data_IF_756786664654
#
_entry.id   IF_756786664654
#
_cell.length_a   1.000
_cell.length_b   1.000
_cell.length_c   1.000
_cell.angle_alpha   90.00
_cell.angle_beta   90.00
_cell.angle_gamma   90.00
#
_symmetry.space_group_name_H-M   'P 1'
#
loop_
_entity.id
_entity.type
_entity.pdbx_description
1 polymer ?
#
# COMPACT_ATOMS: atom_id res chain seq x y z
N UNK A 1 -5.78 -34.95 12.77
CA UNK A 1 -6.83 -33.80 12.43
C UNK A 1 -7.88 -33.69 11.95
N UNK A 2 -9.38 -32.94 12.40
CA UNK A 2 -10.40 -33.42 12.55
C UNK A 2 -10.81 -32.70 10.72
N UNK A 3 -11.44 -32.83 10.10
CA UNK A 3 -12.39 -32.39 9.30
C UNK A 3 -13.01 -30.89 8.83
N UNK A 4 -12.22 -30.51 8.22
CA UNK A 4 -12.56 -28.87 8.14
C UNK A 4 -13.61 -28.39 8.09
N UNK A 5 -14.72 -27.32 8.08
CA UNK A 5 -15.97 -26.83 8.39
C UNK A 5 -16.22 -26.82 7.05
N UNK A 6 -17.12 -27.32 6.27
CA UNK A 6 -17.62 -26.54 4.88
C UNK A 6 -17.84 -24.61 5.23
N UNK A 7 -17.71 -24.04 4.04
CA UNK A 7 -17.83 -22.56 4.34
C UNK A 7 -19.02 -21.99 4.90
N UNK A 8 -19.95 -22.49 4.53
CA UNK A 8 -21.48 -22.67 5.54
C UNK A 8 -21.28 -23.11 6.71
N UNK A 9 -20.44 -23.90 7.18
CA UNK A 9 -20.09 -24.21 8.77
C UNK A 9 -19.84 -23.30 9.23
N UNK A 10 -18.37 -22.47 8.35
CA UNK A 10 -17.89 -21.31 9.43
C UNK A 10 -18.72 -19.92 9.99
N UNK A 11 -18.36 -19.84 11.18
CA UNK A 11 -19.22 -18.85 11.81
C UNK A 11 -18.26 -17.59 12.20
N UNK A 12 -18.55 -16.81 13.12
CA UNK A 12 -17.48 -15.61 13.41
C UNK A 12 -16.87 -16.17 14.66
N UNK A 13 -16.95 -17.31 15.29
CA UNK A 13 -15.77 -17.60 16.12
C UNK A 13 -14.81 -18.77 15.00
N UNK A 14 -15.15 -18.93 13.93
CA UNK A 14 -14.14 -19.52 12.96
C UNK A 14 -13.41 -18.77 12.49
N UNK A 15 -13.33 -17.43 12.23
CA UNK A 15 -12.70 -16.09 11.76
C UNK A 15 -11.68 -15.49 12.64
N UNK A 16 -12.48 -15.59 14.67
CA UNK A 16 -11.79 -14.63 15.39
C UNK A 16 -10.30 -15.19 15.81
N UNK A 17 -9.66 -13.81 15.71
CA UNK A 17 -8.22 -13.86 16.31
C UNK A 17 -7.98 -13.75 17.79
N UNK A 18 -7.16 -14.70 18.65
CA UNK A 18 -6.82 -14.59 19.74
C UNK A 18 -6.03 -13.72 20.29
N UNK A 19 -6.29 -12.46 20.58
CA UNK A 19 -5.58 -11.62 21.19
C UNK A 19 -4.91 -11.17 22.72
N UNK A 20 -5.96 -12.13 23.20
CA UNK A 20 -5.53 -12.17 24.58
C UNK A 20 -3.66 -11.91 25.09
N UNK A 21 -3.12 -12.62 24.41
CA UNK A 21 -1.59 -12.13 24.94
C UNK A 21 -0.50 -11.22 23.94
N UNK A 22 -1.48 -9.97 23.23
CA UNK A 22 -0.79 -9.49 21.64
C UNK A 22 -1.94 -8.44 20.97
N UNK A 23 -2.09 -7.45 22.15
CA UNK A 23 -3.14 -6.49 22.34
C UNK A 23 -2.67 -5.57 20.85
N UNK A 24 -2.94 -4.79 20.02
CA UNK A 24 -2.84 -4.02 19.02
C UNK A 24 -2.35 -2.49 19.87
N UNK A 25 -1.20 -1.96 19.23
CA UNK A 25 -0.69 -0.59 19.87
C UNK A 25 -1.98 0.84 20.55
N UNK A 26 -1.65 0.90 21.44
CA UNK A 26 -2.60 1.94 21.50
C UNK A 26 -4.33 1.48 22.40
N UNK A 27 -4.20 -0.14 22.67
CA UNK A 27 -4.55 -0.71 23.46
C UNK A 27 -4.21 -1.50 24.65
N UNK A 28 -4.48 -0.97 25.82
CA UNK A 28 -3.99 -1.44 27.20
C UNK A 28 -4.70 -2.43 28.05
N UNK A 29 -5.60 -2.90 27.29
CA UNK A 29 -6.23 -4.23 27.65
C UNK A 29 -7.74 -4.69 26.71
N UNK A 30 -7.81 -6.67 27.02
CA UNK A 30 -8.51 -6.55 26.33
C UNK A 30 -9.91 -6.45 26.36
N UNK A 31 -10.29 -5.96 27.67
CA UNK A 31 -11.81 -5.46 27.89
C UNK A 31 -11.31 -3.73 27.07
N UNK A 32 -10.26 -3.50 26.75
CA UNK A 32 -10.77 -1.54 26.59
C UNK A 32 -11.16 -1.93 24.58
N UNK A 33 -10.53 -3.00 23.73
CA UNK A 33 -11.24 -3.87 22.61
C UNK A 33 -12.63 -3.80 22.65
N UNK A 34 -13.26 -4.41 23.66
CA UNK A 34 -14.62 -4.70 23.73
C UNK A 34 -15.23 -3.67 24.29
N UNK A 35 -15.32 -3.14 25.15
CA UNK A 35 -16.26 -1.89 26.38
C UNK A 35 -15.50 -0.57 26.11
N UNK A 36 -14.81 -0.32 26.27
CA UNK A 36 -13.91 1.11 26.65
C UNK A 36 -13.33 1.46 25.14
N UNK A 37 -13.81 1.33 23.94
CA UNK A 37 -13.43 1.72 22.98
C UNK A 37 -12.82 2.97 22.18
N UNK A 38 -11.77 3.35 21.88
CA UNK A 38 -11.38 4.84 21.35
C UNK A 38 -12.16 5.37 20.37
N UNK A 39 -12.89 6.28 20.81
CA UNK A 39 -13.80 6.16 19.25
C UNK A 39 -12.98 7.52 18.03
N UNK A 40 -13.54 7.32 16.86
CA UNK A 40 -13.03 8.21 16.27
C UNK A 40 -13.13 9.43 16.39
N UNK A 41 -11.67 10.34 15.77
CA UNK A 41 -11.66 12.16 15.74
C UNK A 41 -13.50 12.14 15.38
N UNK A 42 -13.71 13.76 15.88
CA UNK A 42 -14.64 13.82 15.29
C UNK A 42 -14.59 14.47 13.69
N UNK A 43 -15.22 14.50 12.93
CA UNK A 43 -15.67 15.20 11.41
C UNK A 43 -14.04 16.17 11.70
N UNK A 44 -13.02 16.29 10.58
CA UNK A 44 -12.82 17.35 10.28
C UNK A 44 -13.55 18.61 9.93
N UNK A 45 -13.63 19.70 11.04
CA UNK A 45 -14.31 21.24 10.87
C UNK A 45 -13.37 22.30 10.32
N UNK A 46 -13.46 22.08 8.93
CA UNK A 46 -12.77 23.37 8.33
C UNK A 46 -13.02 24.88 8.71
N UNK A 47 -11.77 24.94 9.71
CA UNK A 47 -11.79 26.52 10.26
C UNK A 47 -11.25 27.63 8.97
N UNK A 48 -10.45 27.11 7.99
CA UNK A 48 -10.50 27.62 6.55
C UNK A 48 -10.33 26.84 5.52
N UNK A 49 -10.22 27.67 4.41
CA UNK A 49 -9.95 27.00 3.58
C UNK A 49 -8.14 27.09 3.17
N UNK A 50 -7.66 25.60 2.84
CA UNK A 50 -6.45 25.12 2.91
C UNK A 50 -5.75 26.08 1.88
N UNK A 51 -4.59 26.85 2.50
CA UNK A 51 -3.79 27.94 1.67
C UNK A 51 -3.63 27.32 0.13
N UNK A 52 -3.32 28.22 -1.32
CA UNK A 52 -3.49 27.71 -2.42
C UNK A 52 -1.86 27.55 -2.40
N UNK A 53 -1.58 26.71 -3.42
CA UNK A 53 0.06 26.21 -3.64
C UNK A 53 0.56 27.57 -4.24
N UNK A 54 1.75 28.49 -4.04
CA UNK A 54 2.40 29.74 -4.72
C UNK A 54 2.30 28.68 -6.34
N UNK A 55 2.55 30.76 -7.23
CA UNK A 55 2.28 30.29 -8.32
C UNK A 55 3.56 29.41 -8.82
N UNK A 56 3.42 28.56 -9.84
CA UNK A 56 4.14 28.27 -10.51
C UNK A 56 6.05 28.48 -10.19
N UNK A 57 5.63 29.50 -10.91
CA UNK A 57 7.07 30.47 -10.95
C UNK A 57 7.98 30.74 -10.13
N UNK A 58 7.17 30.93 -8.54
CA UNK A 58 7.42 30.87 -7.40
C UNK A 58 8.28 29.55 -6.78
N UNK A 59 7.89 28.32 -7.17
CA UNK A 59 8.24 27.27 -7.17
C UNK A 59 9.80 26.52 -7.05
N UNK A 60 10.19 27.23 -6.41
CA UNK A 60 11.83 27.00 -6.29
C UNK A 60 12.55 26.09 -5.02
N UNK A 61 13.43 25.26 -5.23
CA UNK A 61 14.13 24.92 -4.23
C UNK A 61 13.49 23.93 -3.58
N UNK A 62 13.65 24.02 -2.22
CA UNK A 62 12.59 23.22 -1.51
C UNK A 62 11.02 24.14 -0.96
N UNK A 63 10.13 24.13 -2.10
CA UNK A 63 9.25 24.77 -1.58
C UNK A 63 8.32 23.89 -1.21
N UNK A 64 7.95 23.20 -1.13
CA UNK A 64 6.97 22.11 -0.41
C UNK A 64 7.45 21.96 0.93
N UNK A 65 8.76 21.83 1.17
CA UNK A 65 8.43 21.78 2.95
C UNK A 65 8.53 22.79 3.38
N UNK A 66 8.79 24.54 2.68
CA UNK A 66 8.44 25.76 3.32
C UNK A 66 7.08 25.88 3.51
N UNK A 67 6.05 25.47 2.25
CA UNK A 67 4.90 25.20 1.89
C UNK A 67 4.41 24.72 3.24
N UNK A 68 5.04 23.48 3.64
CA UNK A 68 4.09 22.79 5.13
C UNK A 68 4.88 23.51 6.10
N UNK A 69 5.78 24.48 6.60
CA UNK A 69 6.04 25.20 7.25
C UNK A 69 4.93 26.66 7.64
N UNK A 70 4.54 26.76 6.65
CA UNK A 70 4.00 28.01 6.66
C UNK A 70 2.33 27.88 6.80
N UNK A 71 2.28 26.52 6.75
CA UNK A 71 0.70 25.79 7.33
C UNK A 71 0.41 25.77 8.53
N UNK A 72 1.46 25.06 9.18
CA UNK A 72 1.61 24.89 10.95
C UNK A 72 1.53 26.09 11.49
N UNK A 73 1.80 27.17 11.21
CA UNK A 73 1.62 28.40 11.64
C UNK A 73 0.36 28.62 12.00
N UNK A 74 -0.96 28.95 10.73
CA UNK A 74 -2.29 29.27 10.16
C UNK A 74 -3.13 28.39 9.91
N UNK A 75 -2.87 26.81 10.32
CA UNK A 75 -3.93 26.09 9.78
C UNK A 75 -4.32 24.89 10.91
N UNK A 76 -5.48 24.88 11.17
CA UNK A 76 -5.83 23.94 12.44
C UNK A 76 -6.15 22.58 11.76
N UNK A 77 -5.86 22.28 10.27
CA UNK A 77 -6.00 21.01 9.86
C UNK A 77 -4.96 20.29 9.66
N UNK A 78 -4.24 19.29 9.91
CA UNK A 78 -3.52 18.16 9.02
C UNK A 78 -3.73 17.57 8.56
N UNK A 79 -4.38 17.80 7.49
CA UNK A 79 -4.55 16.95 6.02
C UNK A 79 -2.78 16.98 5.54
N UNK A 80 -3.24 15.24 5.38
CA UNK A 80 -1.73 14.91 4.59
C UNK A 80 -2.49 15.96 3.22
N UNK A 81 -1.54 16.83 2.73
CA UNK A 81 -2.34 17.66 1.94
C UNK A 81 -2.10 17.29 0.91
N UNK A 82 -2.90 17.27 -0.17
CA UNK A 82 -2.89 17.01 -1.64
C UNK A 82 -2.07 17.83 -2.59
N UNK A 83 -1.59 18.79 -1.40
CA UNK A 83 -0.41 19.78 -2.52
C UNK A 83 1.07 19.52 -2.00
N UNK A 84 1.96 18.73 -1.07
CA UNK A 84 3.01 18.55 -0.85
C UNK A 84 3.40 16.64 -0.20
N UNK A 85 2.75 15.57 -0.71
CA UNK A 85 3.40 14.56 -0.59
C UNK A 85 4.51 14.48 -1.29
N UNK A 86 6.66 13.94 -0.91
CA UNK A 86 7.12 14.52 -1.62
C UNK A 86 7.62 12.98 -2.31
N UNK A 87 7.36 12.20 -1.87
CA UNK A 87 7.70 10.19 -2.63
C UNK A 87 6.04 10.26 -3.37
N UNK A 88 7.12 9.28 -4.33
CA UNK A 88 7.11 8.91 -5.81
C UNK A 88 5.20 8.53 -5.23
N UNK A 89 4.36 8.52 -6.17
CA UNK A 89 3.27 7.90 -6.54
C UNK A 89 2.80 7.02 -5.68
N UNK A 90 1.71 6.73 -4.90
CA UNK A 90 0.96 5.41 -4.26
C UNK A 90 1.03 4.20 -5.41
N UNK A 91 0.61 4.58 -6.63
CA UNK A 91 0.62 3.57 -7.89
C UNK A 91 2.77 2.78 -7.70
N UNK A 92 3.66 3.42 -7.39
CA UNK A 92 4.84 2.49 -6.67
C UNK A 92 4.67 1.72 -6.13
N UNK A 93 3.97 1.66 -4.84
CA UNK A 93 4.25 1.06 -3.70
C UNK A 93 3.65 -0.27 -3.92
N UNK A 94 4.17 -1.59 -3.48
CA UNK A 94 3.34 -2.55 -4.03
C UNK A 94 2.12 -2.68 -2.50
N UNK A 95 0.87 -3.06 -2.83
CA UNK A 95 -0.40 -3.19 -2.54
C UNK A 95 -0.35 -3.66 -1.25
N UNK A 96 -0.76 -2.59 0.07
CA UNK A 96 -0.35 -3.52 1.65
C UNK A 96 -1.06 -4.74 1.43
N UNK A 97 -1.44 -5.55 1.18
CA UNK A 97 -1.73 -7.00 1.02
C UNK A 97 -0.35 -7.74 0.63
N UNK A 98 0.46 -6.98 -0.23
CA UNK A 98 1.77 -7.51 -0.26
C UNK A 98 2.93 -7.78 0.68
N UNK A 99 2.52 -6.51 1.53
CA UNK A 99 3.48 -5.87 2.59
C UNK A 99 2.93 -6.61 4.61
N UNK A 100 1.67 -6.97 4.45
CA UNK A 100 1.41 -7.38 5.39
C UNK A 100 0.80 -8.77 5.66
N UNK A 101 0.49 -9.21 6.94
CA UNK A 101 -0.06 -10.65 6.44
C UNK A 101 -1.30 -10.48 6.31
N UNK A 102 -2.25 -11.48 5.94
CA UNK A 102 -3.44 -11.51 6.33
C UNK A 102 -4.42 -11.62 7.23
N UNK A 103 -4.77 -10.86 7.90
CA UNK A 103 -5.20 -11.45 9.33
C UNK A 103 -6.15 -12.39 9.54
N UNK A 104 -7.26 -12.72 8.73
CA UNK A 104 -8.22 -14.29 8.85
C UNK A 104 -7.98 -14.69 7.75
N UNK A 105 -8.44 -15.79 8.41
CA UNK A 105 -8.61 -17.32 7.11
C UNK A 105 -9.65 -17.32 6.52
N UNK A 106 -10.64 -15.92 6.27
CA UNK A 106 -11.51 -14.94 5.51
C UNK A 106 -10.96 -15.85 4.24
N UNK A 107 -11.37 -16.95 3.36
CA UNK A 107 -11.35 -17.59 1.86
C UNK A 107 -11.42 -16.00 0.91
N UNK A 108 -10.48 -16.08 0.46
CA UNK A 108 -10.55 -15.13 -1.29
C UNK A 108 -11.48 -16.17 -1.37
N UNK A 109 -12.49 -15.68 -1.81
CA UNK A 109 -13.44 -16.33 -2.29
C UNK A 109 -12.59 -16.62 -3.80
N UNK A 110 -13.71 -17.79 -4.16
CA UNK A 110 -12.94 -17.82 -5.76
C UNK A 110 -13.43 -17.12 -6.93
N UNK A 111 -14.74 -15.96 -5.99
CA UNK A 111 -14.78 -14.88 -7.06
C UNK A 111 -13.19 -13.54 -6.39
N UNK A 112 -13.06 -13.94 -5.19
CA UNK A 112 -12.26 -12.75 -4.96
C UNK A 112 -11.05 -12.79 -5.29
N UNK A 113 -10.27 -14.29 -5.18
CA UNK A 113 -9.07 -14.68 -5.87
C UNK A 113 -8.90 -14.61 -6.92
N UNK A 114 -10.09 -14.94 -7.82
CA UNK A 114 -10.47 -15.16 -9.44
C UNK A 114 -10.45 -13.91 -9.78
N UNK A 115 -11.33 -13.28 -9.14
CA UNK A 115 -11.35 -11.37 -9.90
C UNK A 115 -10.41 -10.84 -9.80
N UNK A 116 -9.22 -10.98 -8.37
CA UNK A 116 -7.76 -10.37 -8.50
C UNK A 116 -6.71 -11.17 -9.45
N UNK A 117 -7.21 -12.16 -9.60
CA UNK A 117 -6.62 -12.79 -10.62
C UNK A 117 -6.81 -12.77 -12.17
N UNK A 118 -8.12 -12.47 -12.06
CA UNK A 118 -8.67 -11.80 -13.64
C UNK A 118 -8.33 -10.85 -14.22
N UNK A 119 -9.31 -9.63 -13.13
CA UNK A 119 -9.04 -8.46 -13.11
C UNK A 119 -8.09 -7.50 -12.49
N UNK A 120 -6.76 -7.78 -11.89
CA UNK A 120 -6.39 -7.77 -10.77
C UNK A 120 -5.56 -6.38 -11.11
N UNK A 121 -4.93 -6.07 -12.42
CA UNK A 121 -4.74 -4.45 -12.21
C UNK A 121 -5.48 -3.23 -12.30
N UNK A 122 -6.82 -3.68 -12.74
CA UNK A 122 -8.26 -2.54 -12.68
C UNK A 122 -8.58 -2.60 -11.50
N UNK A 123 -8.71 -3.49 -10.62
CA UNK A 123 -8.76 -3.98 -9.20
C UNK A 123 -7.64 -2.55 -8.67
N UNK A 124 -6.62 -3.54 -8.86
CA UNK A 124 -5.31 -2.51 -7.69
C UNK A 124 -5.60 -0.81 -8.04
N UNK A 125 -6.03 -0.35 -9.27
CA UNK A 125 -6.04 0.71 -9.84
C UNK A 125 -6.74 1.86 -9.25
N UNK A 126 -8.29 0.87 -9.04
CA UNK A 126 -10.10 1.33 -8.92
C UNK A 126 -9.35 1.81 -7.25
N UNK A 127 -8.41 0.99 -6.25
CA UNK A 127 -7.90 1.05 -5.01
C UNK A 127 -7.44 2.61 -4.86
N UNK A 128 -6.16 2.71 -5.70
CA UNK A 128 -5.33 3.57 -5.92
C UNK A 128 -6.15 5.16 -5.98
N UNK A 129 -7.47 4.92 -6.86
CA UNK A 129 -7.94 6.16 -7.50
C UNK A 129 -8.93 6.50 -6.07
N UNK A 130 -9.76 5.37 -5.21
CA UNK A 130 -10.15 5.65 -4.45
C UNK A 130 -9.44 6.05 -2.99
N UNK A 131 -8.30 5.94 -2.88
CA UNK A 131 -7.20 6.54 -2.08
C UNK A 131 -6.85 8.25 -2.34
N UNK A 132 -6.60 8.10 -3.43
CA UNK A 132 -6.28 9.46 -4.16
C UNK A 132 -7.36 10.32 -4.60
N UNK A 133 -8.60 10.05 -4.41
CA UNK A 133 -10.01 10.40 -4.49
C UNK A 133 -9.95 11.13 -2.82
N UNK A 134 -10.03 10.31 -2.02
CA UNK A 134 -9.78 10.84 -0.62
C UNK A 134 -8.48 11.71 -0.02
N UNK A 135 -7.74 11.83 -1.01
CA UNK A 135 -6.60 12.58 -0.69
C UNK A 135 -7.04 13.94 -0.86
N UNK A 136 -7.26 14.01 -2.52
CA UNK A 136 -7.99 15.13 -3.62
C UNK A 136 -8.83 16.17 -2.99
N UNK A 137 -10.01 15.30 -2.40
CA UNK A 137 -10.62 15.92 -2.09
C UNK A 137 -11.10 16.47 -0.72
N UNK A 138 -10.43 15.72 0.55
CA UNK A 138 -10.48 15.56 1.26
C UNK A 138 -11.47 14.37 1.62
N UNK A 139 -10.76 14.04 3.37
CA UNK A 139 -11.63 12.48 3.77
C UNK A 139 -12.94 12.42 3.95
N UNK A 140 -13.62 13.87 4.19
CA UNK A 140 -15.40 13.87 4.37
C UNK A 140 -15.74 14.73 3.59
N UNK A 141 -15.30 15.15 1.79
CA UNK A 141 -15.72 15.82 0.65
C UNK A 141 -16.83 14.64 1.27
N UNK A 142 -18.23 15.24 -0.35
CA UNK A 142 -19.03 14.44 -1.00
C UNK A 142 -18.83 12.98 -1.62
N UNK A 143 -17.76 13.26 -2.92
CA UNK A 143 -16.76 12.52 -3.32
C UNK A 143 -16.29 11.42 -3.23
N UNK A 144 -15.59 11.45 -1.52
CA UNK A 144 -15.13 10.14 -0.60
C UNK A 144 -16.05 9.80 -0.12
N UNK A 145 -17.13 10.17 0.43
CA UNK A 145 -18.44 9.57 1.03
C UNK A 145 -19.23 8.42 -0.03
N UNK A 146 -19.71 9.03 -1.44
CA UNK A 146 -20.05 8.47 -2.29
C UNK A 146 -19.31 7.44 -2.74
N UNK A 147 -18.00 7.61 -2.84
CA UNK A 147 -17.12 6.03 -2.65
C UNK A 147 -16.93 5.08 -1.54
N UNK A 148 -17.06 5.65 -0.99
CA UNK A 148 -17.00 4.87 0.76
C UNK A 148 -18.23 4.00 0.73
N UNK A 149 -19.46 5.03 0.31
CA UNK A 149 -20.60 3.71 0.26
C UNK A 149 -20.82 2.90 -0.65
N UNK A 150 -20.19 2.64 -1.57
CA UNK A 150 -19.66 2.12 -2.56
C UNK A 150 -18.85 0.59 -1.98
N UNK A 151 -17.68 0.94 -1.69
CA UNK A 151 -17.28 0.08 -0.77
C UNK A 151 -17.73 -0.68 0.44
N UNK A 152 -18.63 0.40 1.55
CA UNK A 152 -19.09 -0.46 2.42
C UNK A 152 -20.22 -1.51 1.71
N UNK A 153 -20.99 -1.13 0.79
CA UNK A 153 -21.78 -2.53 0.43
C UNK A 153 -21.36 -3.43 -0.80
N UNK A 154 -20.32 -3.33 -0.85
CA UNK A 154 -19.16 -5.04 -1.23
C UNK A 154 -18.79 -5.53 -0.12
N UNK A 155 -17.85 -4.68 1.31
CA UNK A 155 -17.90 -5.37 2.07
C UNK A 155 -19.50 -6.13 2.81
N UNK A 156 -20.54 -5.58 2.94
CA UNK A 156 -21.79 -6.04 3.72
C UNK A 156 -22.14 -7.23 2.71
N UNK A 157 -21.87 -7.36 1.62
CA UNK A 157 -21.75 -8.16 0.42
C UNK A 157 -20.69 -9.58 0.76
N UNK A 158 -19.35 -9.13 0.85
CA UNK A 158 -19.12 -10.27 1.33
C UNK A 158 -19.08 -10.75 3.19
N UNK A 159 -19.41 -9.90 4.06
CA UNK A 159 -20.10 -10.73 5.18
C UNK A 159 -20.77 -11.62 5.06
N UNK A 160 -21.58 -11.49 4.40
CA UNK A 160 -23.30 -12.31 3.95
C UNK A 160 -22.58 -13.82 3.41
N UNK A 161 -21.58 -13.77 2.97
CA UNK A 161 -20.80 -14.86 2.10
C UNK A 161 -19.55 -15.54 3.27
N UNK A 162 -18.94 -14.88 4.36
CA UNK A 162 -18.16 -14.59 4.87
C UNK A 162 -18.74 -14.32 6.20
N UNK A 163 -19.37 -14.96 6.80
CA UNK A 163 -19.68 -13.97 8.60
C UNK A 163 -18.25 -14.09 9.29
N UNK A 164 -17.86 -12.92 9.88
CA UNK A 164 -16.58 -12.99 10.81
C UNK A 164 -15.39 -12.28 9.81
N UNK A 165 -15.89 -11.93 8.78
CA UNK A 165 -14.77 -11.29 7.69
C UNK A 165 -14.86 -9.47 8.14
N UNK A 166 -13.63 -8.81 8.33
CA UNK A 166 -13.85 -7.19 8.65
C UNK A 166 -14.99 -6.82 9.84
N UNK A 167 -14.96 -7.98 10.98
CA UNK A 167 -15.71 -7.58 12.36
C UNK A 167 -14.79 -7.14 13.61
N UNK A 168 -13.39 -6.76 13.32
CA UNK A 168 -12.85 -6.25 13.48
C UNK A 168 -12.15 -4.87 13.38
N UNK A 169 -11.94 -4.12 13.94
CA UNK A 169 -11.26 -2.57 13.18
C UNK A 169 -10.04 -3.03 12.61
N UNK A 170 -9.07 -3.38 13.14
CA UNK A 170 -8.03 -3.57 12.95
C UNK A 170 -7.61 -4.05 10.92
N UNK A 171 -8.09 -4.75 10.59
CA UNK A 171 -8.32 -5.34 9.67
C UNK A 171 -8.38 -4.69 8.38
N UNK A 172 -8.98 -3.45 8.95
CA UNK A 172 -9.17 -2.63 7.79
C UNK A 172 -8.50 -1.44 8.14
N UNK A 173 -7.64 -1.03 9.02
CA UNK A 173 -7.21 -0.06 9.52
C UNK A 173 -5.50 0.10 8.64
N UNK A 174 -4.89 -1.27 8.68
CA UNK A 174 -3.41 -1.81 7.97
C UNK A 174 -3.22 -0.89 6.58
N UNK A 175 -4.62 -1.17 6.03
CA UNK A 175 -5.16 -0.94 4.68
C UNK A 175 -4.81 0.70 4.64
N UNK A 176 -4.64 1.77 5.26
CA UNK A 176 -4.44 3.20 5.11
C UNK A 176 -3.20 3.26 6.06
N UNK A 177 -2.81 2.71 7.02
CA UNK A 177 -1.58 2.70 7.94
C UNK A 177 -0.03 2.04 7.17
N UNK A 178 -0.53 0.90 6.25
CA UNK A 178 0.25 1.10 5.02
C UNK A 178 0.58 1.94 4.41
N UNK A 179 -0.07 3.03 4.06
CA UNK A 179 -0.06 3.86 2.52
C UNK A 179 0.45 4.57 3.60
N UNK A 180 -0.06 5.32 4.48
CA UNK A 180 0.80 6.03 5.46
C UNK A 180 2.62 6.05 5.68
N UNK A 181 2.79 5.15 5.96
CA UNK A 181 3.80 4.75 6.93
C UNK A 181 4.78 4.12 5.66
N UNK A 182 4.30 3.29 4.57
CA UNK A 182 5.02 2.72 3.74
C UNK A 182 6.40 3.56 3.29
N UNK A 183 6.62 4.87 2.94
CA UNK A 183 7.68 5.51 2.49
C UNK A 183 8.29 5.43 3.80
N UNK A 184 8.16 5.33 4.85
CA UNK A 184 9.07 5.91 5.88
C UNK A 184 9.55 4.78 6.50
N UNK A 185 8.91 3.62 5.94
CA UNK A 185 9.25 2.03 6.20
C UNK A 185 10.45 1.87 5.30
N UNK A 186 10.26 2.55 3.81
CA UNK A 186 11.11 1.92 2.75
C UNK A 186 12.52 3.18 3.22
N UNK A 187 12.26 4.20 3.54
CA UNK A 187 13.25 5.02 4.04
C UNK A 187 14.75 4.50 4.93
N UNK A 188 13.82 4.34 6.38
CA UNK A 188 13.90 2.83 7.50
C UNK A 188 15.07 1.93 6.94
N UNK A 189 14.27 0.69 5.95
CA UNK A 189 15.09 -0.26 5.39
C UNK A 189 16.59 -0.08 4.37
N UNK A 190 16.10 1.44 3.82
CA UNK A 190 17.33 1.84 3.46
C UNK A 190 18.50 2.42 4.00
N UNK A 191 18.27 2.78 4.85
CA UNK A 191 19.16 3.47 5.24
C UNK A 191 19.43 5.19 4.59
N UNK A 192 18.29 5.63 4.36
CA UNK A 192 18.01 7.57 3.78
C UNK A 192 18.63 7.88 4.85
N UNK A 193 19.33 8.60 4.18
CA UNK A 193 19.64 10.21 4.68
C UNK A 193 18.30 11.14 5.85
N UNK A 194 17.61 11.03 5.34
CA UNK A 194 16.36 11.60 5.50
C UNK A 194 15.20 10.36 5.96
N UNK A 195 15.43 9.84 7.28
CA UNK A 195 14.16 8.56 7.55
C UNK A 195 12.85 9.14 8.25
N UNK A 196 12.94 10.17 8.97
CA UNK A 196 11.88 10.29 9.10
C UNK A 196 10.67 11.42 8.52
N UNK A 197 9.49 11.12 8.60
CA UNK A 197 8.71 12.17 7.50
C UNK A 197 9.07 13.52 8.46
N UNK A 198 8.08 14.69 7.13
CA UNK A 198 8.19 15.81 7.86
C UNK A 198 7.26 15.89 9.20
N UNK A 199 7.37 16.71 10.06
CA UNK A 199 6.55 16.89 11.17
C UNK A 199 4.85 17.13 11.04
N UNK A 200 4.89 18.07 9.65
CA UNK A 200 3.26 18.31 9.64
C UNK A 200 2.50 16.86 8.74
N UNK A 201 3.39 16.27 7.99
CA UNK A 201 2.69 15.01 7.53
C UNK A 201 2.91 14.06 8.68
N UNK A 202 3.50 13.74 9.56
CA UNK A 202 3.95 12.88 10.86
C UNK A 202 2.47 13.30 11.77
N UNK A 203 1.98 14.23 12.02
CA UNK A 203 1.12 14.99 12.41
C UNK A 203 -0.22 14.45 11.79
N UNK A 204 -0.23 14.48 10.14
CA UNK A 204 -1.54 14.45 9.40
C UNK A 204 -1.59 13.35 8.79
N UNK A 205 -1.32 12.43 8.21
CA UNK A 205 -0.99 10.83 7.87
C UNK A 205 -2.07 10.02 9.25
N UNK A 206 -2.27 10.28 10.10
CA UNK A 206 -2.93 9.70 11.52
C UNK A 206 -4.20 10.11 11.28
N UNK A 207 -4.23 11.71 11.69
CA UNK A 207 -5.71 12.17 11.97
C UNK A 207 -6.34 12.18 10.39
N UNK A 208 -5.90 12.33 9.26
CA UNK A 208 -6.64 11.60 8.12
C UNK A 208 -6.95 10.56 7.47
N UNK A 209 -5.66 9.28 8.00
CA UNK A 209 -6.35 7.87 8.15
C UNK A 209 -7.88 7.72 8.80
N UNK A 210 -7.53 8.27 9.74
CA UNK A 210 -8.62 7.62 10.50
C UNK A 210 -9.98 8.62 10.24
N UNK A 211 -9.87 9.43 9.95
CA UNK A 211 -11.41 10.25 9.49
C UNK A 211 -11.66 9.30 8.50
N UNK A 212 -11.05 9.23 7.05
CA UNK A 212 -10.77 8.57 6.06
C UNK A 212 -11.74 7.04 6.55
N UNK A 213 -11.18 6.39 7.47
CA UNK A 213 -11.45 4.69 8.21
C UNK A 213 -13.05 5.20 9.14
N UNK A 214 -13.11 6.28 9.29
CA UNK A 214 -14.48 6.29 10.36
C UNK A 214 -15.71 6.35 9.24
N UNK A 215 -15.64 6.81 8.54
CA UNK A 215 -16.74 6.62 7.25
C UNK A 215 -16.91 4.58 6.57
N UNK A 216 -16.07 4.00 6.93
CA UNK A 216 -15.67 2.72 6.63
C UNK A 216 -16.71 1.93 8.45
N UNK A 217 -17.74 1.06 7.29
CA UNK A 217 -18.24 -0.13 8.53
C UNK A 217 -17.52 -1.61 8.46
N UNK A 218 -17.74 -1.84 9.82
CA UNK A 218 -17.39 -3.64 10.33
C UNK A 218 -18.43 -3.90 10.38
N UNK A 219 -18.20 -5.68 10.34
CA UNK A 219 -19.70 -6.47 10.80
C UNK A 219 -19.83 -6.32 12.20
N UNK A 220 -21.27 -6.74 12.42
CA UNK A 220 -22.58 -6.10 11.72
C UNK A 220 -23.00 -4.99 11.23
N UNK A 221 -23.39 -5.33 9.58
CA UNK A 221 -24.09 -3.69 8.99
C UNK A 221 -25.07 -3.02 9.49
N UNK A 222 -25.23 -3.31 11.05
CA UNK A 222 -26.76 -2.45 11.78
C UNK A 222 -26.24 -1.33 11.46
N UNK A 223 -24.75 -0.68 11.32
CA UNK A 223 -24.10 0.34 11.54
C UNK A 223 -23.37 1.08 12.75
N UNK A 224 -23.34 0.01 13.65
CA UNK A 224 -22.92 0.01 15.16
C UNK A 224 -21.06 0.68 15.08
N UNK A 225 -20.44 0.16 14.24
CA UNK A 225 -19.00 -0.77 14.17
C UNK A 225 -18.36 0.02 13.24
N UNK A 226 -17.29 1.07 13.18
CA UNK A 226 -16.39 1.50 12.32
C UNK A 226 -14.88 0.93 12.25
N UNK A 227 -13.93 1.25 11.13
CA UNK A 227 -12.99 0.62 11.03
C UNK A 227 -11.97 1.33 11.73
N UNK A 228 -12.22 2.76 12.44
CA UNK A 228 -11.30 3.95 12.78
C UNK A 228 -11.20 4.22 14.11
N UNK A 229 -12.08 2.80 14.77
CA UNK A 229 -12.17 2.36 16.59
C UNK A 229 -10.79 1.98 16.66
N UNK A 230 -10.31 2.39 17.98
CA UNK A 230 -8.98 2.66 18.40
C UNK A 230 -7.84 2.99 17.16
N UNK A 231 -7.81 4.02 16.11
CA UNK A 231 -6.72 3.78 15.13
C UNK A 231 -5.78 4.77 15.89
N UNK A 232 -4.62 4.51 15.67
CA UNK A 232 -3.37 4.95 15.79
C UNK A 232 -3.67 6.71 15.74
N UNK A 233 -3.21 7.14 16.58
CA UNK A 233 -3.25 8.94 16.95
C UNK A 233 -1.98 9.55 16.50
N UNK A 234 -0.47 9.42 16.77
CA UNK A 234 -0.05 10.00 16.28
C UNK A 234 1.02 9.18 14.95
N UNK A 235 2.46 9.49 14.58
CA UNK A 235 3.03 8.67 13.69
C UNK A 235 3.73 7.61 14.83
N UNK A 236 4.22 7.75 15.66
CA UNK A 236 4.65 6.29 16.37
C UNK A 236 3.72 5.42 16.78
N UNK A 237 2.50 5.86 17.15
CA UNK A 237 1.35 4.76 16.93
C UNK A 237 1.10 4.18 15.52
N UNK A 238 1.43 4.59 14.56
CA UNK A 238 1.44 3.79 13.39
C UNK A 238 2.24 3.18 12.66
N UNK A 239 3.70 3.50 13.65
CA UNK A 239 4.78 2.85 13.19
C UNK A 239 5.01 1.59 14.42
N UNK A 240 4.27 1.41 15.05
CA UNK A 240 3.99 0.26 16.13
C UNK A 240 3.05 -0.47 15.36
N UNK A 241 2.16 0.11 15.19
CA UNK A 241 0.80 -1.00 14.71
C UNK A 241 1.58 -1.70 13.74
N UNK A 242 1.50 -1.08 12.72
CA UNK A 242 2.35 -1.61 11.17
C UNK A 242 3.29 -3.02 11.80
N UNK A 243 4.51 -2.23 12.63
CA UNK A 243 5.15 -3.55 13.29
C UNK A 243 4.09 -4.27 13.92
N UNK A 244 3.30 -4.57 14.83
CA UNK A 244 2.97 -4.93 15.43
C UNK A 244 1.78 -6.22 14.43
N UNK A 245 0.90 -5.88 13.80
CA UNK A 245 0.38 -6.33 12.84
C UNK A 245 1.47 -7.38 11.50
N UNK A 246 1.96 -6.89 11.31
CA UNK A 246 3.41 -7.89 10.58
C UNK A 246 3.87 -9.22 11.54
N UNK A 247 4.07 -8.45 12.53
CA UNK A 247 4.21 -10.03 13.55
C UNK A 247 3.27 -10.52 14.58
N UNK A 248 2.17 -10.36 13.91
CA UNK A 248 1.04 -11.38 14.39
C UNK A 248 0.95 -13.31 13.72
N UNK A 249 0.93 -13.59 14.90
CA UNK A 249 1.57 -15.16 15.22
C UNK A 249 0.80 -16.19 14.11
N UNK A 250 0.59 -15.53 12.52
CA UNK A 250 -0.91 -16.47 11.88
C UNK A 250 -0.41 -17.84 11.72
N UNK A 251 0.47 -18.50 11.95
CA UNK A 251 0.66 -19.51 12.25
C UNK A 251 -0.72 -20.14 12.84
N UNK A 252 -0.58 -19.32 14.17
CA UNK A 252 -1.92 -19.99 15.06
C UNK A 252 -3.32 -19.94 14.47
N UNK A 253 -3.35 -19.07 13.58
CA UNK A 253 -4.68 -18.02 13.36
C UNK A 253 -5.30 -19.13 11.96
N UNK A 254 -4.45 -19.30 10.97
CA UNK A 254 -4.34 -20.40 9.75
C UNK A 254 -4.30 -21.70 9.66
N UNK A 255 -4.98 -22.31 9.40
CA UNK A 255 -4.95 -23.49 8.85
C UNK A 255 -4.18 -23.79 7.60
N UNK A 256 -4.00 -25.40 7.13
CA UNK A 256 -2.89 -25.07 6.35
C UNK A 256 -3.96 -24.98 4.71
N UNK A 257 -5.26 -24.86 4.75
CA UNK A 257 -6.02 -24.54 3.01
C UNK A 257 -6.04 -22.94 3.18
N UNK A 258 -5.52 -22.21 4.61
CA UNK A 258 -5.58 -20.71 4.42
C UNK A 258 -3.69 -20.34 4.20
N UNK A 259 -2.97 -20.99 4.51
CA UNK A 259 -1.90 -20.62 4.45
C UNK A 259 -1.80 -20.90 2.32
N UNK A 260 -1.83 -21.85 1.62
CA UNK A 260 -2.05 -21.82 0.77
C UNK A 260 -2.90 -21.05 -0.20
N UNK A 261 -3.88 -20.77 0.56
CA UNK A 261 -4.33 -19.19 -0.54
C UNK A 261 -3.85 -18.27 -0.23
N UNK A 262 -3.13 -17.94 0.87
CA UNK A 262 -2.59 -16.65 1.22
C UNK A 262 -1.12 -17.15 0.43
N UNK A 263 -0.88 -17.81 0.14
CA UNK A 263 0.62 -18.04 -0.35
C UNK A 263 0.63 -17.54 -1.75
N UNK A 264 -0.84 -18.24 -2.50
CA UNK A 264 -1.41 -18.45 -4.22
C UNK A 264 -1.34 -16.83 -4.14
N UNK A 265 -1.95 -16.23 -3.18
CA UNK A 265 -2.65 -14.56 -3.85
C UNK A 265 -1.29 -13.75 -3.60
N UNK A 266 -0.16 -13.94 -2.39
CA UNK A 266 0.65 -13.59 -2.35
C UNK A 266 1.91 -13.34 -3.91
N UNK A 267 1.88 -14.61 -4.05
CA UNK A 267 2.23 -14.71 -5.78
C UNK A 267 1.64 -14.05 -6.95
N UNK A 268 0.34 -13.89 -6.81
CA UNK A 268 -0.36 -13.16 -7.99
C UNK A 268 -0.07 -11.72 -7.47
N UNK A 269 0.06 -10.87 -6.31
CA UNK A 269 0.55 -9.79 -6.31
C UNK A 269 1.89 -9.68 -6.80
N UNK A 270 2.93 -10.54 -6.24
CA UNK A 270 4.17 -10.35 -6.80
C UNK A 270 4.15 -10.52 -8.32
N UNK A 271 3.43 -11.29 -8.81
CA UNK A 271 3.47 -11.06 -10.48
C UNK A 271 2.81 -10.15 -10.74
N UNK A 272 1.87 -9.69 -10.89
CA UNK A 272 1.27 -8.29 -10.99
C UNK A 272 2.05 -7.07 -11.06
N UNK A 273 2.75 -7.17 -9.69
CA UNK A 273 3.90 -5.96 -9.48
C UNK A 273 4.63 -6.09 -10.37
N UNK A 274 5.33 -7.14 -11.05
CA UNK A 274 6.28 -7.22 -11.81
C UNK A 274 6.07 -7.07 -13.49
N UNK A 275 4.69 -7.41 -13.37
CA UNK A 275 3.83 -7.22 -14.77
C UNK A 275 3.91 -5.47 -14.82
N UNK A 276 3.19 -5.06 -14.09
CA UNK A 276 3.12 -3.07 -13.78
C UNK A 276 4.40 -2.41 -14.49
N UNK A 277 5.71 -3.01 -13.52
CA UNK A 277 6.47 -2.05 -13.43
C UNK A 277 7.85 -2.72 -14.14
N UNK A 278 7.97 -3.75 -15.10
CA UNK A 278 9.18 -4.70 -15.29
C UNK A 278 8.77 -5.25 -16.72
N UNK A 279 9.62 -5.26 -17.78
CA UNK A 279 9.38 -5.99 -19.10
C UNK A 279 9.62 -7.08 -18.17
N UNK A 280 8.80 -8.52 -19.03
CA UNK A 280 9.34 -10.01 -18.93
C UNK A 280 9.92 -10.46 -18.60
N UNK A 281 11.36 -9.72 -18.91
CA UNK A 281 12.49 -10.94 -19.07
C UNK A 281 13.00 -10.15 -17.73
N UNK A 282 12.76 -9.07 -17.16
CA UNK A 282 13.09 -8.25 -15.74
C UNK A 282 12.36 -8.81 -14.97
N UNK A 283 11.20 -9.64 -15.05
CA UNK A 283 10.42 -10.06 -14.03
C UNK A 283 11.33 -10.59 -12.87
N UNK A 284 12.34 -11.76 -12.57
CA UNK A 284 13.44 -11.67 -11.60
C UNK A 284 13.52 -10.34 -10.76
N UNK A 285 14.02 -9.49 -11.26
CA UNK A 285 14.29 -8.58 -10.93
C UNK A 285 12.93 -7.63 -9.93
N UNK A 286 11.98 -7.45 -10.59
CA UNK A 286 11.16 -6.92 -9.90
C UNK A 286 10.31 -7.73 -8.75
N UNK A 287 10.78 -9.09 -8.91
CA UNK A 287 10.89 -10.20 -7.94
C UNK A 287 11.80 -9.61 -6.68
N UNK A 288 12.95 -9.88 -7.39
CA UNK A 288 13.75 -9.28 -5.88
C UNK A 288 13.96 -7.88 -5.72
N UNK A 289 12.96 -7.08 -5.85
CA UNK A 289 12.84 -5.75 -5.79
C UNK A 289 11.84 -6.02 -4.37
N UNK A 290 10.42 -6.74 -4.59
CA UNK A 290 9.78 -7.26 -3.84
C UNK A 290 9.77 -7.72 -2.57
N UNK A 291 10.73 -9.08 -2.73
CA UNK A 291 11.17 -9.69 -1.50
C UNK A 291 12.55 -9.05 -0.88
N UNK A 292 12.68 -7.97 -1.57
CA UNK A 292 13.65 -6.85 -0.70
C UNK A 292 12.86 -6.05 0.41
N UNK A 293 11.92 -5.81 -0.28
CA UNK A 293 11.27 -4.62 0.57
C UNK A 293 10.14 -5.24 1.42
N UNK A 294 9.26 -6.63 0.84
CA UNK A 294 8.80 -7.20 2.71
C UNK A 294 9.48 -7.63 3.42
N UNK A 295 8.66 -7.22 3.99
CA UNK A 295 9.32 -7.74 6.28
C UNK A 295 9.55 -9.25 5.97
N UNK A 296 10.58 -9.74 6.64
CA UNK A 296 11.29 -11.07 6.68
C UNK A 296 10.01 -12.45 7.05
N UNK A 297 9.44 -11.64 8.34
CA UNK A 297 8.24 -12.32 8.72
C UNK A 297 7.02 -12.34 7.76
N UNK A 298 6.38 -11.75 6.80
CA UNK A 298 5.68 -11.47 6.25
C UNK A 298 5.76 -12.76 4.71
N UNK A 299 7.11 -12.84 4.74
CA UNK A 299 7.61 -13.54 3.42
C UNK A 299 7.78 -15.18 4.00
N UNK A 300 7.95 -15.16 5.07
CA UNK A 300 7.84 -16.22 5.41
C UNK A 300 6.34 -17.19 5.91
N UNK A 301 5.71 -16.53 6.31
CA UNK A 301 4.23 -16.55 7.07
C UNK A 301 3.59 -16.93 5.28
N UNK A 302 4.16 -16.03 4.53
CA UNK A 302 3.43 -15.77 2.87
C UNK A 302 3.95 -17.05 1.94
N UNK A 303 5.23 -18.04 2.42
CA UNK A 303 6.11 -18.59 1.61
C UNK A 303 6.33 -17.91 0.35
N UNK A 304 7.08 -16.89 0.15
CA UNK A 304 7.58 -16.28 -0.84
C UNK A 304 8.67 -16.59 -1.45
N UNK A 305 9.74 -17.03 -0.06
CA UNK A 305 11.05 -16.97 0.05
C UNK A 305 12.32 -15.94 0.03
N UNK A 306 13.43 -15.86 0.01
CA UNK A 306 13.64 -15.34 0.48
C UNK A 306 14.56 -13.96 -0.42
N UNK A 307 14.98 -13.05 -0.71
CA UNK A 307 15.99 -12.17 -1.67
C UNK A 307 17.38 -12.69 -1.63
N UNK A 308 17.61 -13.21 -2.98
CA UNK A 308 19.46 -13.32 -2.83
C UNK A 308 20.08 -12.26 -1.79
N UNK A 309 21.05 -12.45 -1.08
CA UNK A 309 21.59 -11.21 -0.14
C UNK A 309 22.40 -10.22 -0.74
N UNK A 310 23.38 -10.36 -2.17
CA UNK A 310 23.69 -9.50 -2.79
C UNK A 310 22.77 -8.74 -3.79
N UNK A 311 21.85 -9.30 -4.14
CA UNK A 311 20.61 -8.40 -4.70
C UNK A 311 20.04 -7.40 -4.23
N UNK A 312 19.48 -8.19 -2.53
CA UNK A 312 18.91 -7.22 -1.63
C UNK A 312 19.87 -6.17 -1.21
N UNK A 313 20.90 -6.30 -1.08
CA UNK A 313 22.44 -5.26 -0.77
C UNK A 313 22.41 -4.28 -2.19
N UNK A 314 22.01 -4.84 -3.73
CA UNK A 314 22.38 -3.66 -4.67
C UNK A 314 20.75 -3.26 -4.59
N UNK A 315 19.37 -3.68 -4.57
CA UNK A 315 18.29 -2.85 -4.27
C UNK A 315 17.89 -2.08 -3.64
N UNK A 316 18.49 -2.17 -2.14
CA UNK A 316 18.96 -1.12 -1.17
C UNK A 316 19.48 -0.31 -1.42
N UNK A 317 20.18 -0.46 -2.04
CA UNK A 317 21.68 0.51 -2.68
C UNK A 317 20.96 1.32 -3.25
N UNK A 318 20.17 0.93 -4.29
CA UNK A 318 19.60 1.78 -5.50
C UNK A 318 18.17 2.69 -5.25
N UNK A 319 17.89 2.11 -4.11
CA UNK A 319 16.31 2.71 -3.64
C UNK A 319 16.92 3.77 -2.50
N UNK A 320 18.64 3.57 -1.90
CA UNK A 320 18.99 4.66 -1.17
C UNK A 320 19.55 5.68 -1.71
N UNK A 321 19.85 6.05 -3.19
CA UNK A 321 20.75 6.96 -4.13
C UNK A 321 19.29 7.48 -4.53
N UNK A 322 18.30 6.75 -4.78
CA UNK A 322 17.47 7.47 -5.52
C UNK A 322 16.58 7.96 -4.66
N UNK A 323 16.54 8.28 -3.18
CA UNK A 323 15.61 8.45 -2.17
C UNK A 323 16.85 9.58 -1.68
N UNK A 324 17.94 9.50 -1.69
CA UNK A 324 19.06 10.39 -0.90
C UNK A 324 19.09 11.80 -2.39
N UNK A 325 19.09 11.41 -3.70
CA UNK A 325 19.24 11.91 -4.15
C UNK A 325 17.90 12.68 -4.79
N UNK A 326 16.58 12.69 -4.55
CA UNK A 326 15.34 13.28 -4.51
C UNK A 326 15.26 14.09 -3.17
N UNK A 327 15.76 13.84 -2.44
CA UNK A 327 16.40 14.81 -1.08
C UNK A 327 17.19 15.89 -1.44
N UNK A 328 18.34 15.81 -2.05
CA UNK A 328 19.32 16.62 -2.22
C UNK A 328 18.99 17.66 -3.48
N UNK A 329 18.03 16.89 -4.77
CA UNK A 329 17.44 18.14 -5.39
C UNK A 329 16.51 18.65 -5.07
N UNK A 330 16.45 20.03 -6.03
CA UNK A 330 15.05 21.10 -5.58
C UNK A 330 13.81 20.07 -5.89
N UNK A 331 12.52 20.50 -4.81
CA UNK A 331 11.27 19.93 -4.86
C UNK A 331 10.79 20.33 -6.95
N UNK A 332 9.73 19.30 -7.17
CA UNK A 332 9.44 19.43 -8.45
C UNK A 332 8.28 20.69 -8.50
N UNK A 333 8.42 21.57 -9.68
CA UNK A 333 7.36 23.03 -9.95
C UNK A 333 6.07 21.87 -9.91
N UNK A 334 5.68 20.80 -10.22
CA UNK A 334 4.60 20.10 -9.69
C UNK A 334 4.72 19.01 -8.38
N UNK A 335 3.48 18.77 -7.79
CA UNK A 335 3.67 17.56 -6.61
C UNK A 335 3.62 16.23 -7.42
N UNK A 336 3.98 14.89 -7.30
CA UNK A 336 4.22 14.60 -7.87
C UNK A 336 2.88 13.56 -7.82
N UNK A 337 1.83 14.29 -6.94
CA UNK A 337 0.69 13.44 -6.67
C UNK A 337 -0.34 13.93 -7.30
N UNK A 338 -0.10 14.86 -7.99
CA UNK A 338 -0.98 15.88 -9.60
C UNK A 338 -0.72 14.96 -10.37
N UNK A 339 0.32 15.14 -11.02
CA UNK A 339 0.31 13.83 -12.30
C UNK A 339 -0.10 12.65 -11.82
N UNK A 340 0.13 12.19 -11.00
CA UNK A 340 -0.28 10.56 -11.02
C UNK A 340 -2.09 10.90 -10.76
N UNK A 341 -2.61 11.84 -9.99
CA UNK A 341 -4.09 11.80 -10.28
C UNK A 341 -4.74 12.22 -11.36
N UNK A 342 -4.06 12.99 -12.18
CA UNK A 342 -4.51 13.54 -13.59
C UNK A 342 -4.54 12.14 -14.40
N UNK A 343 -3.25 11.60 -14.32
CA UNK A 343 -2.90 10.29 -15.21
C UNK A 343 -4.27 9.22 -14.94
N UNK A 344 -4.73 9.02 -13.57
CA UNK A 344 -5.63 8.29 -13.13
C UNK A 344 -7.01 8.08 -13.75
N UNK A 345 -7.30 9.28 -13.36
CA UNK A 345 -8.65 10.17 -13.92
C UNK A 345 -8.56 10.04 -15.32
N UNK A 346 -7.26 9.89 -16.29
CA UNK A 346 -7.64 9.65 -17.51
C UNK A 346 -7.46 8.25 -18.40
N UNK A 347 -7.84 7.12 -17.13
CA UNK A 347 -7.73 6.11 -17.38
C UNK A 347 -9.02 5.44 -17.79
N UNK A 348 -9.44 4.47 -19.16
CA UNK A 348 -10.53 3.95 -19.23
C UNK A 348 -10.33 2.40 -18.40
N UNK A 349 -10.67 2.77 -17.11
CA UNK A 349 -10.88 1.26 -16.53
C UNK A 349 -10.90 0.02 -16.81
N UNK A 350 -12.22 -0.35 -17.77
CA UNK A 350 -12.38 -1.34 -18.60
C UNK A 350 -11.42 -2.27 -19.17
N UNK A 351 -10.25 -1.32 -19.79
CA UNK A 351 -9.54 -1.96 -20.37
C UNK A 351 -8.24 -1.69 -20.13
N UNK A 352 -8.01 -1.43 -18.94
CA UNK A 352 -6.69 -1.57 -18.02
C UNK A 352 -5.44 -2.27 -17.72
N UNK A 353 -6.04 -3.88 -17.75
CA UNK A 353 -5.62 -4.98 -18.14
C UNK A 353 -5.06 -5.60 -19.36
N UNK A 354 -6.10 -4.71 -20.58
CA UNK A 354 -6.00 -5.19 -21.74
C UNK A 354 -4.76 -4.00 -22.42
N UNK A 355 -4.68 -3.06 -21.48
CA UNK A 355 -3.51 -2.02 -21.92
C UNK A 355 -2.05 -2.48 -21.24
N UNK A 356 -2.34 -2.93 -20.22
CA UNK A 356 -0.54 -3.40 -19.42
C UNK A 356 -0.38 -4.73 -20.45
N UNK A 357 -1.07 -5.84 -20.80
CA UNK A 357 -0.22 -6.75 -21.64
C UNK A 357 -0.23 -6.34 -22.31
N UNK A 358 -0.70 -5.05 -23.22
CA UNK A 358 -0.66 -4.32 -25.13
C UNK A 358 1.10 -3.76 -24.23
N UNK A 359 1.24 -2.76 -23.55
CA UNK A 359 1.96 -2.25 -22.97
C UNK A 359 3.64 -3.31 -22.80
N UNK A 360 3.41 -4.63 -22.49
CA UNK A 360 3.92 -5.71 -21.92
C UNK A 360 4.91 -5.66 -22.99
N UNK A 361 3.98 -6.06 -23.95
CA UNK A 361 4.53 -6.90 -25.72
C UNK A 361 5.70 -5.82 -25.61
N UNK A 362 4.94 -4.56 -26.28
CA UNK A 362 5.82 -3.74 -26.46
C UNK A 362 7.51 -3.40 -25.91
N UNK A 363 7.12 -3.07 -24.60
CA UNK A 363 8.27 -3.20 -24.14
C UNK A 363 9.87 -4.23 -24.09
N UNK A 364 9.09 -5.43 -24.10
CA UNK A 364 9.50 -6.40 -24.58
C UNK A 364 10.34 -6.58 -25.66
N UNK A 365 9.30 -6.13 -26.90
CA UNK A 365 10.15 -6.54 -28.34
C UNK A 365 11.18 -5.19 -27.86
N UNK A 366 10.93 -4.20 -27.45
CA UNK A 366 12.19 -2.89 -27.09
C UNK A 366 13.60 -3.56 -26.50
N UNK A 367 13.35 -4.39 -25.71
CA UNK A 367 14.40 -4.92 -24.60
C UNK A 367 14.84 -6.01 -25.52
N UNK A 368 14.22 -6.87 -26.24
CA UNK A 368 14.49 -7.55 -27.32
C UNK A 368 15.55 -7.68 -27.89
N UNK A 369 14.99 -6.30 -28.92
CA UNK A 369 15.84 -5.67 -29.67
C UNK A 369 17.21 -4.98 -29.62
N UNK A 370 16.94 -4.62 -28.09
CA UNK A 370 18.58 -3.97 -27.23
C UNK A 370 19.46 -4.53 -26.63
N UNK A 371 18.79 -6.11 -26.21
CA UNK A 371 19.78 -7.20 -26.17
C UNK A 371 20.56 -8.06 -27.37
N UNK A 372 19.65 -7.90 -28.30
CA UNK A 372 20.48 -8.19 -29.87
C UNK A 372 21.21 -7.25 -30.58
N UNK A 373 21.01 -6.41 -30.47
CA UNK A 373 22.26 -5.38 -30.29
C UNK A 373 23.13 -5.39 -29.67
N UNK A 374 23.00 -5.42 -28.35
CA UNK A 374 24.17 -5.33 -27.57
C UNK A 374 24.92 -6.75 -27.66
N UNK A 375 24.41 -8.10 -27.58
CA UNK A 375 25.01 -8.74 -27.88
C UNK A 375 25.87 -9.13 -29.49
N UNK A 376 24.91 -7.99 -30.83
CA UNK A 376 26.21 -8.00 -31.59
C UNK A 376 27.02 -7.08 -31.66
N UNK A 377 26.64 -6.05 -30.93
CA UNK A 377 28.35 -5.21 -30.64
C UNK A 377 29.51 -5.96 -30.01
N UNK A 378 29.01 -6.70 -28.66
CA UNK A 378 29.71 -7.25 -28.16
C UNK A 378 30.57 -8.33 -28.92
N UNK A 379 30.04 -9.19 -29.91
CA UNK A 379 30.19 -10.13 -30.92
C UNK A 379 31.50 -9.83 -31.56
N UNK A 380 30.71 -8.76 -32.18
CA UNK A 380 31.61 -8.15 -33.37
C UNK A 380 33.09 -7.57 -32.53
N UNK A 381 32.86 -6.82 -31.04
CA UNK A 381 34.32 -6.66 -30.46
C UNK A 381 34.61 -7.97 -29.49
N UNK A 382 34.37 -8.86 -29.77
CA UNK A 382 35.19 -10.25 -29.54
C UNK A 382 35.56 -10.42 -31.41
N UNK A 383 34.94 -10.12 -32.32
CA UNK A 383 35.61 -10.86 -33.52
C UNK A 383 36.91 -9.97 -33.50
N UNK A 384 36.74 -8.78 -33.77
CA UNK A 384 37.48 -7.41 -34.19
C UNK A 384 38.69 -7.55 -32.84
N UNK A 385 38.44 -8.16 -31.50
CA UNK A 385 40.15 -8.44 -30.74
C UNK A 385 40.55 -10.24 -31.19
N UNK A 386 40.15 -10.90 -31.61
CA UNK A 386 40.11 -11.84 -32.16
C UNK A 386 41.06 -11.66 -33.07
N UNK A 387 40.82 -10.82 -34.44
CA UNK A 387 41.32 -10.77 -35.74
C UNK A 387 42.46 -9.84 -35.10
N UNK A 388 42.46 -8.89 -34.02
CA UNK A 388 44.14 -8.33 -33.82
C UNK A 388 45.04 -9.54 -33.07
N UNK A 389 44.54 -9.93 -32.67
CA UNK A 389 45.41 -11.22 -31.72
C UNK A 389 45.99 -12.29 -32.49
N UNK A 390 46.44 -12.40 -33.97
CA UNK A 390 46.99 -12.99 -34.91
C UNK A 390 48.39 -12.37 -35.61
#
# INVERSE_FOLDING_TARGET
MGKLPSLSERGNEYYALDLASNLPPGTDSPDQLITNRRQPRPPASPKRPLPEWPPEAERKGKWISAYLDKNTTKSSEPQPSSRATPSPSPSATPPPSSTSPKPRPAPPQPTTAARSSAAGHQRFYETQDFILDCMWHGSSSAVARSRVGTVNRIHARIWRDVPGAYSSPFEGEMSLIGSAFFETMLRKLVGARRADPHPVLAAAWPAWAERVLAHFRTEPADGGGSFAVNFPRDFDELERFYRWFQNLPMDRFTNEEDRRKGHELAEAFTRQFCELWFPRQLHWLGRLVLLTIVPRQVREQQQLGHPNRFGAALVRLFFKIQIDLADALPDPVRPSFYDDYMACKGWGWSKIDANVVRAQKRSAQKLDVLLVVLLVIVGAGFLWRSSKGL
#
